data_IF_826995941336
#
_entry.id   IF_826995941336
#
_cell.length_a   1.000
_cell.length_b   1.000
_cell.length_c   1.000
_cell.angle_alpha   90.00
_cell.angle_beta   90.00
_cell.angle_gamma   90.00
#
_symmetry.space_group_name_H-M   'P 1'
#
loop_
_entity.id
_entity.type
_entity.pdbx_description
1 polymer ?
#
# COMPACT_ATOMS: atom_id res chain seq x y z
N UNK A 1 -1.86 -14.22 7.84
CA UNK A 1 -1.40 -13.21 6.33
C UNK A 1 -1.16 -15.03 5.53
N UNK A 2 -0.82 -16.15 6.03
CA UNK A 2 -0.54 -17.23 5.38
C UNK A 2 -1.19 -17.72 4.58
N UNK A 3 -2.99 -18.00 4.59
CA UNK A 3 -3.99 -17.83 4.03
C UNK A 3 -3.94 -17.10 2.50
N UNK A 4 -3.61 -16.02 3.13
CA UNK A 4 -4.21 -14.72 1.90
C UNK A 4 -2.92 -15.07 0.83
N UNK A 5 -1.94 -15.67 0.95
CA UNK A 5 -0.49 -15.76 0.55
C UNK A 5 -0.77 -16.47 -1.06
N UNK A 6 -1.89 -17.33 -1.36
CA UNK A 6 -2.48 -17.75 -2.55
C UNK A 6 -2.94 -16.88 -3.25
N UNK A 7 -3.08 -16.03 -3.22
CA UNK A 7 -3.77 -14.58 -3.55
C UNK A 7 -2.86 -13.56 -4.34
N UNK A 8 -2.51 -13.35 -5.73
CA UNK A 8 -1.82 -12.52 -6.15
C UNK A 8 -2.01 -11.33 -5.99
N UNK A 9 -2.71 -10.64 -5.56
CA UNK A 9 -3.37 -8.81 -4.81
C UNK A 9 -4.24 -9.53 -3.48
N UNK A 10 -3.82 -8.93 -2.71
CA UNK A 10 -4.24 -8.48 -1.66
C UNK A 10 -4.00 -7.32 -0.95
N UNK A 11 -4.99 -7.02 -0.01
CA UNK A 11 -4.41 -5.79 0.84
C UNK A 11 -4.81 -6.19 2.62
N UNK A 12 -4.14 -5.50 3.45
CA UNK A 12 -4.15 -5.61 4.80
C UNK A 12 -4.30 -4.61 5.39
N UNK A 13 -5.14 -4.27 5.87
CA UNK A 13 -5.41 -2.81 6.96
C UNK A 13 -5.32 -3.74 8.11
N UNK A 14 -4.70 -3.27 9.61
CA UNK A 14 -4.77 -3.19 10.70
C UNK A 14 -4.40 -2.13 11.36
N UNK A 15 -5.21 -1.88 12.59
CA UNK A 15 -5.36 -0.30 13.04
C UNK A 15 -4.55 -0.97 14.48
N UNK A 16 -4.05 -2.13 14.60
CA UNK A 16 -3.05 -2.44 16.04
C UNK A 16 -3.83 -2.42 17.43
N UNK A 17 -5.51 -2.33 17.50
CA UNK A 17 -5.86 -2.16 18.45
C UNK A 17 -5.78 0.02 18.82
N UNK A 18 -5.55 0.64 17.99
CA UNK A 18 -5.64 1.89 18.25
C UNK A 18 -7.17 2.17 18.28
N UNK A 19 -7.31 2.77 20.04
CA UNK A 19 -8.90 3.29 20.42
C UNK A 19 -8.63 4.63 19.63
N UNK A 20 -8.94 4.93 18.61
CA UNK A 20 -9.40 6.35 17.88
C UNK A 20 -11.12 6.43 17.72
N UNK A 21 -11.52 7.08 18.28
CA UNK A 21 -12.83 7.56 18.04
C UNK A 21 -13.68 7.72 16.73
N UNK A 22 -12.59 7.93 15.88
CA UNK A 22 -13.08 7.97 14.30
C UNK A 22 -12.39 6.69 13.94
N UNK A 23 -12.09 5.45 14.69
CA UNK A 23 -11.65 4.31 13.47
C UNK A 23 -12.87 3.42 13.38
N UNK A 24 -12.58 3.53 11.66
CA UNK A 24 -13.72 2.35 10.84
C UNK A 24 -12.82 1.33 10.53
N UNK A 25 -12.29 0.38 10.94
CA UNK A 25 -11.64 -0.27 10.42
C UNK A 25 -10.49 -1.47 11.88
N UNK A 26 -11.00 -2.10 12.75
CA UNK A 26 -10.04 -2.47 13.13
C UNK A 26 -8.79 -3.45 12.70
N UNK A 27 -9.58 -4.95 11.78
CA UNK A 27 -8.43 -5.68 11.28
C UNK A 27 -9.21 -5.98 10.23
N UNK A 28 -8.73 -6.06 8.64
CA UNK A 28 -9.56 -6.11 7.43
C UNK A 28 -8.57 -6.69 6.37
N UNK A 29 -8.58 -7.79 5.49
CA UNK A 29 -8.30 -8.19 4.77
C UNK A 29 -9.11 -8.49 3.27
N UNK A 30 -8.85 -7.91 2.34
CA UNK A 30 -9.05 -7.80 0.78
C UNK A 30 -7.94 -8.89 0.35
N UNK A 31 -8.95 -9.67 -0.50
CA UNK A 31 -8.00 -10.77 -1.17
C UNK A 31 -8.67 -11.18 -2.44
N UNK A 32 -8.10 -11.51 -3.47
CA UNK A 32 -8.38 -12.18 -4.80
C UNK A 32 -8.67 -11.03 -5.32
N UNK A 33 -9.19 -10.96 -6.85
CA UNK A 33 -9.89 -9.53 -7.72
C UNK A 33 -11.00 -10.04 -8.65
N UNK A 34 -11.92 -9.40 -8.17
CA UNK A 34 -13.39 -9.89 -9.39
C UNK A 34 -12.92 -8.50 -10.35
N UNK A 35 -12.92 -7.47 -10.16
CA UNK A 35 -12.08 -6.38 -11.48
C UNK A 35 -10.88 -5.15 -10.67
N UNK A 36 -10.23 -4.86 -11.67
CA UNK A 36 -8.81 -4.11 -11.46
C UNK A 36 -8.81 -3.14 -12.25
N UNK A 37 -8.08 -2.27 -11.91
CA UNK A 37 -7.70 -1.15 -13.23
C UNK A 37 -6.63 -1.25 -13.69
N UNK A 38 -6.07 -0.98 -15.25
CA UNK A 38 -5.29 -1.53 -16.14
C UNK A 38 -3.98 -0.78 -15.47
N UNK A 39 -2.75 -1.77 -15.84
CA UNK A 39 -1.51 -0.84 -15.70
C UNK A 39 -1.55 1.01 -16.10
N UNK A 40 -0.84 1.90 -15.52
CA UNK A 40 -1.01 2.91 -15.92
C UNK A 40 -2.06 3.96 -16.03
N UNK A 41 -3.17 3.19 -15.38
CA UNK A 41 -4.15 4.02 -15.16
C UNK A 41 -4.18 5.17 -14.83
N UNK A 42 -5.19 6.48 -14.96
CA UNK A 42 -4.94 7.79 -14.67
C UNK A 42 -6.21 7.89 -13.40
N UNK A 43 -6.31 9.25 -13.17
CA UNK A 43 -7.27 9.78 -12.14
C UNK A 43 -8.64 9.51 -12.69
N UNK A 44 -9.09 9.67 -13.90
CA UNK A 44 -10.33 9.98 -14.56
C UNK A 44 -10.86 8.29 -14.79
N UNK A 45 -9.75 7.36 -14.85
CA UNK A 45 -10.01 6.32 -14.92
C UNK A 45 -10.53 5.36 -13.99
N UNK A 46 -10.03 5.87 -13.00
CA UNK A 46 -9.78 5.79 -11.08
C UNK A 46 -11.53 6.18 -10.95
N UNK A 47 -11.91 7.69 -11.25
CA UNK A 47 -13.27 7.79 -11.07
C UNK A 47 -14.30 6.97 -12.07
N UNK A 48 -13.97 6.54 -13.15
CA UNK A 48 -15.21 5.61 -14.11
C UNK A 48 -15.06 4.40 -13.46
N UNK A 49 -13.50 4.16 -12.55
CA UNK A 49 -13.78 2.59 -12.05
C UNK A 49 -14.94 2.64 -10.85
N UNK A 50 -14.81 3.61 -9.51
CA UNK A 50 -15.44 4.03 -8.62
C UNK A 50 -16.66 3.78 -8.49
N UNK A 51 -17.17 4.85 -10.12
CA UNK A 51 -18.51 4.77 -10.21
C UNK A 51 -19.21 3.67 -11.14
N UNK A 52 -18.64 2.40 -11.88
CA UNK A 52 -19.04 1.33 -12.55
C UNK A 52 -19.21 0.28 -11.62
N UNK A 53 -18.46 0.51 -10.07
CA UNK A 53 -18.44 -0.57 -8.89
C UNK A 53 -18.83 -0.22 -8.04
N UNK A 54 -19.84 0.68 -7.51
CA UNK A 54 -21.14 1.33 -6.91
C UNK A 54 -21.43 0.44 -5.97
N UNK A 55 -21.42 0.44 -4.27
CA UNK A 55 -21.49 0.01 -3.54
C UNK A 55 -20.55 -1.19 -3.20
N UNK A 56 -19.75 -1.60 -4.09
CA UNK A 56 -18.61 -2.36 -3.69
C UNK A 56 -17.35 -1.96 -2.91
N UNK A 57 -16.69 -2.83 -2.03
CA UNK A 57 -14.83 -2.68 -1.48
C UNK A 57 -14.35 -2.20 -2.70
N UNK A 58 -13.58 -1.44 -2.68
CA UNK A 58 -12.28 -0.99 -3.61
C UNK A 58 -11.11 -0.58 -3.11
N UNK A 59 -9.94 -1.39 -3.35
CA UNK A 59 -8.93 -1.19 -1.92
C UNK A 59 -8.07 -0.66 -3.64
N UNK A 60 -6.46 -0.33 -2.72
CA UNK A 60 -5.93 0.24 -3.58
C UNK A 60 -4.85 0.99 -2.69
N UNK A 61 -3.68 1.92 -3.88
CA UNK A 61 -3.16 3.20 -4.18
C UNK A 61 -2.81 4.19 -4.13
N UNK A 62 -2.33 5.28 -4.00
CA UNK A 62 -2.25 6.25 -4.45
C UNK A 62 -0.61 6.62 -4.41
N UNK A 63 -0.02 6.16 -5.38
CA UNK A 63 1.40 6.84 -5.63
C UNK A 63 1.54 8.65 -5.21
N UNK A 64 3.04 8.78 -4.98
CA UNK A 64 3.39 10.19 -4.93
C UNK A 64 3.34 10.91 -6.21
N UNK A 65 3.85 10.60 -7.10
CA UNK A 65 3.91 11.18 -8.63
C UNK A 65 2.76 10.97 -8.96
N UNK A 66 1.68 10.95 -8.70
CA UNK A 66 -0.03 11.24 -9.01
C UNK A 66 -0.07 12.84 -9.14
N UNK A 67 0.63 13.34 -8.39
CA UNK A 67 0.82 14.88 -7.69
C UNK A 67 1.17 15.74 -9.31
N UNK A 68 1.62 14.58 -10.03
CA UNK A 68 2.42 15.12 -11.60
C UNK A 68 1.01 15.31 -12.36
N UNK A 69 -0.33 14.63 -12.40
CA UNK A 69 -1.25 14.79 -12.91
C UNK A 69 -2.27 15.92 -12.73
N UNK A 70 -2.13 16.47 -11.30
CA UNK A 70 -2.75 16.82 -9.99
C UNK A 70 -2.23 18.93 -10.55
N UNK A 71 -1.15 18.80 -10.58
CA UNK A 71 -0.45 19.88 -10.82
C UNK A 71 1.06 20.09 -12.10
N UNK A 72 1.50 21.51 -12.24
CA UNK A 72 2.31 21.60 -13.33
C UNK A 72 4.29 21.06 -12.73
N UNK A 73 4.20 19.95 -12.20
CA UNK A 73 5.41 19.18 -11.85
C UNK A 73 5.40 17.94 -12.51
N UNK A 74 7.13 17.68 -12.63
CA UNK A 74 7.64 16.51 -12.80
C UNK A 74 8.59 15.69 -11.93
N UNK A 75 8.59 15.02 -11.64
CA UNK A 75 9.37 13.57 -11.16
C UNK A 75 10.72 13.25 -11.90
N UNK A 76 11.83 13.84 -11.71
CA UNK A 76 13.26 13.97 -12.61
C UNK A 76 13.86 12.61 -11.61
N UNK A 77 13.85 11.87 -10.37
CA UNK A 77 14.29 10.67 -9.83
C UNK A 77 14.44 9.85 -10.44
N UNK A 78 15.36 8.56 -10.46
CA UNK A 78 14.75 7.62 -10.78
C UNK A 78 13.89 6.42 -10.17
N UNK A 79 12.98 5.76 -10.40
CA UNK A 79 12.29 5.06 -10.06
C UNK A 79 12.72 3.81 -10.18
N UNK A 80 13.25 2.60 -9.21
CA UNK A 80 14.23 1.65 -9.19
C UNK A 80 12.85 0.52 -8.96
N UNK A 81 11.49 1.12 -8.40
CA UNK A 81 10.82 -0.58 -7.57
C UNK A 81 9.85 -0.14 -9.07
N UNK A 82 9.83 0.39 -10.09
CA UNK A 82 8.47 0.39 -11.03
C UNK A 82 6.89 0.07 -10.31
N UNK A 83 7.18 0.99 -9.60
CA UNK A 83 6.00 0.70 -8.44
C UNK A 83 4.75 1.99 -9.15
N UNK A 84 3.56 1.27 -10.16
CA UNK A 84 2.34 2.22 -10.41
C UNK A 84 2.14 3.09 -9.80
N UNK A 85 1.96 4.24 -10.37
CA UNK A 85 1.58 5.58 -9.48
C UNK A 85 0.29 5.32 -8.87
N UNK A 86 -0.57 4.89 -9.44
CA UNK A 86 -2.00 4.06 -8.72
C UNK A 86 -2.45 2.50 -9.49
N UNK A 87 -3.01 1.75 -8.35
CA UNK A 87 -4.07 0.87 -8.41
C UNK A 87 -4.79 0.75 -7.48
N UNK A 88 -6.41 0.07 -8.39
CA UNK A 88 -7.09 -0.20 -7.69
C UNK A 88 -7.83 -1.38 -8.12
N UNK A 89 -8.37 -2.54 -7.10
CA UNK A 89 -9.10 -3.18 -7.44
C UNK A 89 -10.12 -3.50 -6.69
N UNK A 90 -11.15 -4.30 -7.11
CA UNK A 90 -12.51 -4.86 -6.58
C UNK A 90 -12.24 -6.70 -5.85
N UNK A 91 -12.15 -6.56 -4.52
CA UNK A 91 -12.17 -7.40 -4.17
C UNK A 91 -12.67 -8.87 -4.44
N UNK A 92 -12.35 -10.03 -4.87
CA UNK A 92 -13.07 -11.40 -4.80
C UNK A 92 -13.73 -11.71 -2.78
N UNK A 93 -12.75 -11.73 -2.11
CA UNK A 93 -13.09 -11.87 -0.47
C UNK A 93 -12.52 -10.89 0.45
N UNK A 94 -13.48 -10.33 1.33
CA UNK A 94 -13.50 -9.04 2.09
C UNK A 94 -13.63 -9.80 3.62
N UNK A 95 -12.48 -9.77 4.32
CA UNK A 95 -12.69 -10.47 5.81
C UNK A 95 -12.32 -9.04 6.63
N UNK A 96 -13.20 -8.87 7.77
CA UNK A 96 -13.23 -8.27 8.61
C UNK A 96 -13.13 -8.88 10.00
N UNK A 97 -12.41 -8.68 10.78
CA UNK A 97 -12.08 -8.64 12.24
C UNK A 97 -12.45 -7.90 13.61
N UNK A 98 -13.60 -7.68 13.76
CA UNK A 98 -13.71 -6.59 14.90
C UNK A 98 -14.21 -7.53 15.86
N UNK A 99 -12.86 -7.24 17.16
CA UNK A 99 -13.00 -7.84 18.42
C UNK A 99 -12.91 -9.49 18.01
N UNK A 100 -13.77 -10.21 18.51
CA UNK A 100 -14.29 -11.64 18.46
C UNK A 100 -14.55 -11.83 17.11
N UNK A 101 -15.56 -11.45 16.63
CA UNK A 101 -16.51 -11.34 14.95
C UNK A 101 -15.35 -11.37 14.01
N UNK A 102 -15.48 -12.37 13.46
CA UNK A 102 -15.27 -12.09 12.01
C UNK A 102 -16.49 -12.15 10.87
N UNK A 103 -16.62 -10.72 10.38
CA UNK A 103 -17.46 -10.73 8.71
C UNK A 103 -16.83 -11.38 7.15
N UNK A 104 -17.22 -12.23 6.60
CA UNK A 104 -16.62 -12.91 5.65
C UNK A 104 -17.63 -12.18 3.90
N UNK A 105 -17.28 -11.43 3.79
CA UNK A 105 -17.93 -11.31 2.37
C UNK A 105 -17.43 -11.49 1.00
N UNK A 106 -17.84 -12.17 0.33
CA UNK A 106 -17.27 -12.94 -0.89
C UNK A 106 -18.40 -11.93 -2.26
N UNK A 107 -17.53 -11.68 -3.22
CA UNK A 107 -18.07 -11.34 -4.65
C UNK A 107 -18.03 -12.31 -5.40
N UNK A 108 -18.26 -13.78 -4.95
CA UNK A 108 -17.26 -14.61 -6.20
C UNK A 108 -19.25 -15.83 -5.27
N UNK A 109 -18.69 -17.34 -6.60
CA UNK A 109 -20.12 -18.03 -5.80
C UNK A 109 -19.62 -18.92 -4.96
N UNK A 110 -18.28 -18.25 -4.41
CA UNK A 110 -17.28 -19.19 -3.15
C UNK A 110 -18.57 -18.84 -1.58
N UNK A 111 -18.61 -20.32 -1.06
CA UNK A 111 -19.27 -19.51 0.70
C UNK A 111 -18.31 -19.55 1.26
N UNK A 112 -19.00 -18.46 2.14
CA UNK A 112 -18.51 -17.70 3.17
C UNK A 112 -17.62 -18.82 4.39
N UNK A 113 -18.48 -19.88 4.81
CA UNK A 113 -18.29 -21.39 5.19
C UNK A 113 -16.88 -21.97 5.31
N UNK A 114 -16.99 -21.85 3.32
CA UNK A 114 -15.77 -22.43 3.03
C UNK A 114 -14.77 -22.43 2.73
N UNK A 115 -14.32 -20.35 2.95
CA UNK A 115 -13.51 -19.73 2.97
C UNK A 115 -13.13 -19.65 4.46
N UNK A 116 -14.00 -20.15 5.63
CA UNK A 116 -13.67 -20.22 6.78
C UNK A 116 -12.77 -21.36 7.59
N UNK A 117 -13.74 -22.51 6.76
CA UNK A 117 -12.94 -23.48 7.20
C UNK A 117 -11.53 -23.58 6.01
N UNK A 118 -11.51 -23.04 5.37
CA UNK A 118 -9.72 -23.23 4.49
C UNK A 118 -8.88 -22.41 5.46
N UNK A 119 -8.89 -21.31 5.81
CA UNK A 119 -8.45 -20.32 6.85
C UNK A 119 -7.86 -21.30 8.00
N UNK A 120 -9.26 -21.55 8.88
CA UNK A 120 -8.83 -22.52 10.01
C UNK A 120 -7.59 -23.78 9.26
N UNK A 121 -7.76 -24.69 8.43
CA UNK A 121 -7.05 -25.69 7.86
C UNK A 121 -5.70 -24.94 7.19
N UNK A 122 -5.60 -23.69 7.29
CA UNK A 122 -4.45 -23.43 6.64
C UNK A 122 -3.10 -23.28 8.14
N UNK A 123 -1.94 -23.88 7.76
CA UNK A 123 -1.12 -24.17 8.81
C UNK A 123 -0.36 -23.14 8.50
N UNK A 124 0.09 -22.57 10.10
CA UNK A 124 0.79 -21.15 10.83
C UNK A 124 2.33 -21.99 10.57
N UNK A 125 3.18 -22.00 9.69
CA UNK A 125 4.17 -21.43 9.03
C UNK A 125 4.49 -20.22 9.42
N UNK A 126 5.60 -20.13 10.37
CA UNK A 126 6.77 -19.11 10.67
C UNK A 126 7.83 -19.24 9.70
N UNK A 127 8.18 -18.86 9.10
CA UNK A 127 9.33 -18.72 8.86
C UNK A 127 10.83 -18.03 8.82
N UNK A 128 11.32 -18.64 10.45
CA UNK A 128 12.45 -17.83 10.79
C UNK A 128 13.25 -17.58 9.96
N UNK A 129 14.02 -17.73 9.60
CA UNK A 129 15.40 -17.74 8.43
C UNK A 129 15.06 -16.76 7.23
N UNK A 130 15.30 -15.24 8.38
CA UNK A 130 15.28 -14.03 6.90
C UNK A 130 16.96 -13.81 6.81
N UNK A 131 16.86 -14.01 5.53
CA UNK A 131 18.59 -13.63 5.04
C UNK A 131 18.81 -11.96 5.84
N UNK A 132 20.12 -12.12 5.46
CA UNK A 132 20.47 -10.69 6.41
C UNK A 132 20.33 -9.48 5.29
N UNK A 133 19.99 -8.51 5.25
CA UNK A 133 19.59 -7.82 4.28
C UNK A 133 20.53 -6.48 4.35
N UNK A 134 21.82 -6.03 3.81
CA UNK A 134 22.14 -4.61 3.67
C UNK A 134 21.75 -3.63 2.81
N UNK A 135 21.13 -2.72 3.97
CA UNK A 135 20.27 -1.49 3.47
C UNK A 135 21.39 -0.63 2.96
N UNK A 136 21.52 0.09 1.92
CA UNK A 136 22.50 1.14 1.68
C UNK A 136 21.59 2.58 1.49
N UNK A 137 22.31 3.88 2.54
CA UNK A 137 21.58 5.25 1.70
C UNK A 137 21.67 5.48 0.53
N UNK A 138 20.74 6.38 -0.09
CA UNK A 138 20.89 6.87 -1.80
C UNK A 138 21.75 8.12 -1.66
N UNK A 139 21.71 8.48 -0.63
CA UNK A 139 22.98 9.50 -0.29
C UNK A 139 23.54 9.69 1.08
N UNK A 140 24.89 10.03 0.64
CA UNK A 140 25.56 10.31 1.88
C UNK A 140 25.53 11.03 3.16
N UNK A 141 25.59 11.01 4.08
CA UNK A 141 25.23 12.26 5.10
C UNK A 141 26.15 13.27 4.98
N UNK A 142 26.98 13.27 4.71
CA UNK A 142 27.83 15.22 3.79
C UNK A 142 26.38 15.64 3.21
N UNK A 143 26.42 14.92 1.69
CA UNK A 143 25.28 15.63 0.99
C UNK A 143 23.61 15.77 1.61
N UNK A 144 23.29 15.27 2.18
CA UNK A 144 21.93 15.42 3.01
C UNK A 144 22.64 16.74 3.67
N UNK A 145 23.30 16.80 4.72
CA UNK A 145 23.34 17.80 5.51
C UNK A 145 23.56 19.02 4.77
N UNK A 146 24.22 19.29 3.64
CA UNK A 146 24.41 19.88 2.90
C UNK A 146 22.68 20.09 1.45
N UNK A 147 22.47 19.31 1.36
CA UNK A 147 21.07 20.00 0.96
C UNK A 147 20.20 20.51 2.51
N UNK A 148 19.99 20.14 3.04
CA UNK A 148 19.57 20.79 4.33
C UNK A 148 19.70 22.48 4.56
N UNK A 149 20.93 22.70 4.72
CA UNK A 149 21.75 24.02 4.60
C UNK A 149 20.76 24.52 3.38
N UNK A 150 20.86 24.18 1.97
CA UNK A 150 20.67 25.00 1.39
C UNK A 150 18.99 25.23 1.38
N UNK A 151 18.26 24.13 1.69
CA UNK A 151 16.42 24.14 1.84
C UNK A 151 16.08 24.92 3.31
N UNK A 152 17.11 25.67 4.37
CA UNK A 152 17.29 26.73 5.35
C UNK A 152 16.89 28.04 4.65
N UNK A 153 18.29 28.23 3.58
CA UNK A 153 18.62 29.33 2.67
C UNK A 153 17.56 30.22 2.47
N UNK A 154 16.71 28.96 1.94
CA UNK A 154 15.38 28.90 0.96
C UNK A 154 14.02 30.14 2.06
N UNK A 155 14.34 28.70 3.31
CA UNK A 155 13.25 29.36 4.68
C UNK A 155 13.66 30.89 4.56
N UNK A 156 15.29 30.91 4.83
CA UNK A 156 15.55 32.22 5.33
C UNK A 156 15.40 33.34 4.51
N UNK A 157 15.36 33.17 3.29
CA UNK A 157 15.00 34.42 2.27
C UNK A 157 12.97 34.69 2.17
N UNK A 158 12.54 33.55 2.56
CA UNK A 158 11.00 33.45 2.49
C UNK A 158 10.57 33.09 1.26
N UNK A 159 11.62 32.12 0.52
CA UNK A 159 10.40 31.07 -0.62
C UNK A 159 9.53 30.03 -0.36
N UNK A 160 9.75 29.93 0.88
CA UNK A 160 8.59 29.04 1.60
C UNK A 160 8.82 28.97 3.42
N UNK A 161 8.15 28.96 4.40
CA UNK A 161 8.06 28.35 5.23
C UNK A 161 8.34 26.75 6.12
N UNK A 162 7.89 26.01 5.32
CA UNK A 162 8.49 24.36 5.87
C UNK A 162 8.42 23.54 4.84
N UNK A 163 9.08 22.48 4.59
CA UNK A 163 9.48 21.43 3.76
C UNK A 163 10.03 20.25 4.50
N UNK A 164 9.09 19.56 4.06
CA UNK A 164 9.23 18.07 3.96
C UNK A 164 10.56 17.50 3.28
N UNK A 165 11.95 17.06 4.29
CA UNK A 165 12.69 16.23 3.43
C UNK A 165 12.81 15.20 3.75
N UNK A 166 13.06 14.01 2.62
CA UNK A 166 13.37 12.53 2.62
C UNK A 166 14.17 11.76 2.42
N UNK A 167 14.73 10.94 2.69
CA UNK A 167 16.16 10.14 2.25
C UNK A 167 15.41 9.11 1.93
N UNK A 168 15.82 8.40 0.59
CA UNK A 168 15.88 7.05 0.01
C UNK A 168 16.77 6.10 1.03
N UNK A 169 16.15 4.66 0.99
CA UNK A 169 16.92 3.64 1.85
C UNK A 169 16.70 3.00 0.75
N UNK A 170 17.70 1.95 0.30
CA UNK A 170 17.48 0.72 -0.61
C UNK A 170 18.19 -0.81 0.04
N UNK A 171 17.74 -1.40 -1.30
CA UNK A 171 18.57 -2.75 -1.32
C UNK A 171 17.78 -3.86 -2.59
N UNK A 172 19.07 -4.37 -3.31
CA UNK A 172 19.10 -4.77 -4.41
C UNK A 172 19.23 -6.09 -3.96
N UNK A 173 18.88 -7.11 -5.78
CA UNK A 173 19.07 -8.41 -5.43
C UNK A 173 18.78 -9.14 -3.89
N UNK A 174 17.88 -8.95 -3.36
CA UNK A 174 17.25 -9.51 -2.19
C UNK A 174 16.39 -10.47 -2.43
N UNK A 175 16.20 -11.11 -1.57
CA UNK A 175 15.19 -12.22 -1.62
C UNK A 175 14.32 -11.84 -0.40
N UNK A 176 12.77 -12.00 -0.43
CA UNK A 176 12.07 -11.45 0.90
C UNK A 176 10.96 -12.67 0.61
N UNK A 177 10.38 -12.72 1.93
CA UNK A 177 9.15 -12.80 2.10
C UNK A 177 8.06 -12.01 2.60
N UNK A 178 7.82 -11.60 1.93
CA UNK A 178 6.38 -10.65 2.14
C UNK A 178 5.10 -10.98 2.92
#
# INVERSE_FOLDING_TARGET
MNWANQFNICCFLDNHQYQSSSSVVECMLACGVTAALPAHASLGTLDDFINTHTNKWIFGHLGYDIKNQIEQLRSTHSDGIQFPDLFFFVPAIVLSLKEQTLLIETYTNTNASSIYESIKATPSVLNISKPKVSVQPKMSKQQYIATIQQLKQHIQRGDCYEINYCQEFYATNTVIEP
#
